data_IF_990624628409
#
_entry.id   IF_990624628409
#
_cell.length_a   1.000
_cell.length_b   1.000
_cell.length_c   1.000
_cell.angle_alpha   90.00
_cell.angle_beta   90.00
_cell.angle_gamma   90.00
#
_symmetry.space_group_name_H-M   'P 1'
#
loop_
_entity.id
_entity.type
_entity.pdbx_description
1 polymer ?
#
# COMPACT_ATOMS: atom_id res chain seq x y z
N UNK A 1 24.80 -24.50 10.49
CA UNK A 1 24.42 -23.42 11.29
C UNK A 1 22.89 -22.82 10.67
N UNK A 2 21.91 -22.85 11.81
CA UNK A 2 20.94 -22.37 11.32
C UNK A 2 21.06 -21.03 11.76
N UNK A 3 20.69 -20.19 10.97
CA UNK A 3 20.50 -18.85 10.86
C UNK A 3 19.04 -18.18 11.54
N UNK A 4 18.66 -18.52 13.04
CA UNK A 4 17.74 -17.82 13.65
C UNK A 4 17.27 -16.38 13.21
N UNK A 5 16.39 -16.20 12.00
CA UNK A 5 15.63 -14.77 12.37
C UNK A 5 15.59 -14.10 13.32
N UNK A 6 15.30 -13.16 13.62
CA UNK A 6 14.93 -12.31 14.70
C UNK A 6 13.33 -12.36 14.62
N UNK A 7 12.57 -12.60 15.20
CA UNK A 7 11.31 -12.56 15.44
C UNK A 7 11.24 -10.87 15.32
N UNK A 8 10.31 -10.25 14.22
CA UNK A 8 9.79 -9.19 14.00
C UNK A 8 8.60 -8.70 14.93
N UNK A 9 9.01 -8.00 15.96
CA UNK A 9 7.72 -7.22 16.77
C UNK A 9 7.47 -5.99 16.74
N UNK A 10 6.45 -5.98 17.33
CA UNK A 10 5.68 -4.60 16.72
C UNK A 10 6.42 -3.20 17.59
N UNK A 11 6.90 -3.63 18.99
CA UNK A 11 7.67 -2.37 19.38
C UNK A 11 9.01 -2.24 18.81
N UNK A 12 9.10 -3.04 17.65
CA UNK A 12 10.46 -2.11 16.76
C UNK A 12 9.90 -0.95 15.42
N UNK A 13 8.42 -1.08 15.82
CA UNK A 13 7.47 -0.29 14.26
C UNK A 13 7.22 0.85 15.62
N UNK A 14 6.70 2.42 14.31
CA UNK A 14 5.74 3.40 14.90
C UNK A 14 4.08 3.01 15.10
N UNK A 15 3.67 2.32 13.79
CA UNK A 15 2.54 2.39 13.68
C UNK A 15 1.83 1.13 13.14
N UNK A 16 2.81 -0.13 12.66
CA UNK A 16 2.34 -1.55 12.31
C UNK A 16 2.46 -2.34 13.58
N UNK A 17 1.25 -2.87 13.61
CA UNK A 17 0.50 -4.06 14.47
C UNK A 17 0.69 -4.76 14.76
N UNK A 18 1.12 -6.04 15.87
CA UNK A 18 0.99 -7.71 15.31
C UNK A 18 0.14 -8.25 13.89
N UNK A 19 -1.28 -8.07 14.19
CA UNK A 19 -1.64 -8.45 13.38
C UNK A 19 -1.50 -8.14 11.68
N UNK A 20 -0.87 -7.27 11.27
CA UNK A 20 -0.15 -6.35 10.40
C UNK A 20 1.21 -7.16 9.65
N UNK A 21 2.11 -7.35 11.28
CA UNK A 21 3.22 -8.09 10.85
C UNK A 21 2.98 -8.99 10.67
N UNK A 22 1.88 -10.26 11.54
CA UNK A 22 1.35 -11.60 10.65
C UNK A 22 1.20 -11.69 9.13
N UNK A 23 0.21 -10.52 8.82
CA UNK A 23 -0.31 -10.12 7.60
C UNK A 23 -0.49 -9.15 6.90
N UNK A 24 0.46 -9.01 6.09
CA UNK A 24 0.51 -7.65 5.35
C UNK A 24 -0.58 -7.23 4.57
N UNK A 25 -0.67 -8.09 4.10
CA UNK A 25 -2.25 -8.01 3.14
C UNK A 25 -3.48 -7.47 3.93
N UNK A 26 -3.48 -7.60 4.96
CA UNK A 26 -4.57 -6.84 6.01
C UNK A 26 -4.55 -5.09 5.50
N UNK A 27 -3.01 -5.09 5.79
CA UNK A 27 -2.75 -3.30 6.11
C UNK A 27 -3.29 -2.89 4.54
N UNK A 28 -2.74 -3.93 3.13
CA UNK A 28 -2.96 -3.46 1.99
C UNK A 28 -4.36 -3.32 1.18
N UNK A 29 -5.28 -4.49 2.00
CA UNK A 29 -6.64 -4.74 1.30
C UNK A 29 -7.54 -3.14 1.84
N UNK A 30 -7.30 -2.69 3.19
CA UNK A 30 -7.73 -1.55 4.03
C UNK A 30 -7.27 -0.55 3.01
N UNK A 31 -5.96 -0.21 2.93
CA UNK A 31 -5.52 0.91 2.33
C UNK A 31 -5.90 0.85 0.99
N UNK A 32 -5.78 0.47 -0.08
CA UNK A 32 -5.80 0.33 -1.14
C UNK A 32 -7.11 0.16 -1.78
N UNK A 33 -8.26 -1.15 -0.82
CA UNK A 33 -9.50 -1.27 -1.36
C UNK A 33 -10.73 -0.47 -0.67
N UNK A 34 -10.04 0.35 0.60
CA UNK A 34 -11.00 1.23 1.16
C UNK A 34 -10.65 2.54 1.41
N UNK A 35 -9.53 2.79 1.73
CA UNK A 35 -9.12 4.11 1.65
C UNK A 35 -8.59 4.66 0.76
N UNK A 36 -8.02 4.85 -0.30
CA UNK A 36 -7.75 5.42 -1.48
C UNK A 36 -7.24 4.93 -2.67
N UNK A 37 -7.03 5.61 -3.56
CA UNK A 37 -6.92 4.75 -4.70
C UNK A 37 -5.15 5.14 -5.20
N UNK A 38 -5.01 4.01 -6.16
CA UNK A 38 -2.75 4.37 -6.29
C UNK A 38 -2.80 5.64 -6.71
N UNK A 39 -3.47 6.03 -7.90
CA UNK A 39 -3.36 7.30 -8.70
C UNK A 39 -3.26 8.65 -7.10
N UNK A 40 -4.20 8.42 -6.55
CA UNK A 40 -4.46 9.83 -5.60
C UNK A 40 -3.24 9.59 -4.69
N UNK A 41 -2.97 8.69 -4.25
CA UNK A 41 -1.55 8.56 -3.38
C UNK A 41 -0.63 8.71 -3.63
N UNK A 42 -0.23 8.50 -5.26
CA UNK A 42 1.36 8.91 -5.72
C UNK A 42 1.01 10.19 -5.78
N UNK A 43 -0.08 10.95 -6.35
CA UNK A 43 -0.16 12.53 -5.84
C UNK A 43 0.09 13.41 -4.63
N UNK A 44 -0.65 12.92 -3.49
CA UNK A 44 -0.17 12.64 -2.18
C UNK A 44 1.11 12.64 -1.91
N UNK A 45 2.12 11.95 -1.88
CA UNK A 45 3.19 11.54 -1.74
C UNK A 45 4.00 12.53 -2.41
N UNK A 46 3.96 12.44 -4.04
CA UNK A 46 4.03 14.26 -4.68
C UNK A 46 4.15 15.34 -3.81
N UNK A 47 3.11 15.62 -3.39
CA UNK A 47 2.50 17.13 -2.65
C UNK A 47 3.49 16.89 -1.54
N UNK A 48 3.57 15.92 -0.24
CA UNK A 48 4.49 16.00 0.88
C UNK A 48 5.59 16.11 0.39
N UNK A 49 6.32 15.57 -0.39
CA UNK A 49 7.92 15.84 -1.06
C UNK A 49 8.20 17.18 -1.57
N UNK A 50 6.81 17.59 -2.07
CA UNK A 50 7.17 19.14 -2.51
C UNK A 50 7.02 19.92 -1.81
N UNK A 51 6.29 19.53 -0.88
CA UNK A 51 6.00 21.11 0.20
C UNK A 51 7.30 20.60 1.85
N UNK A 52 7.89 19.51 1.86
CA UNK A 52 8.84 19.31 2.10
C UNK A 52 10.27 19.58 1.92
N UNK A 53 10.49 20.10 0.82
CA UNK A 53 11.42 20.55 0.03
C UNK A 53 11.59 22.82 0.17
N UNK A 54 9.97 23.28 -1.08
CA UNK A 54 9.67 24.10 -0.99
C UNK A 54 8.18 24.70 -0.48
N UNK A 55 8.85 25.36 0.71
CA UNK A 55 7.21 25.94 1.67
C UNK A 55 6.52 26.54 0.28
N UNK A 56 7.03 27.27 -0.67
CA UNK A 56 6.10 27.72 -1.56
C UNK A 56 5.31 27.05 -2.14
N UNK A 57 5.37 25.68 -2.25
CA UNK A 57 4.40 24.60 -3.20
C UNK A 57 3.37 24.44 -1.97
N UNK A 58 4.06 24.85 -0.49
CA UNK A 58 2.79 23.82 0.38
C UNK A 58 1.65 24.86 0.45
N UNK A 59 0.16 24.22 0.45
CA UNK A 59 -0.74 24.84 0.69
C UNK A 59 -1.42 25.14 2.45
N UNK A 60 -1.08 26.08 2.85
CA UNK A 60 -1.47 26.28 4.50
C UNK A 60 -2.90 26.17 4.87
N UNK A 61 -3.72 25.79 4.08
CA UNK A 61 -5.04 25.83 4.27
C UNK A 61 -5.75 24.24 4.80
N UNK A 62 -4.19 23.48 4.12
CA UNK A 62 -4.84 21.83 4.24
C UNK A 62 -3.90 21.66 4.83
N UNK A 63 -4.16 21.45 6.13
CA UNK A 63 -3.21 20.47 7.60
C UNK A 63 -3.18 18.93 7.49
N UNK A 64 -3.63 18.19 6.30
CA UNK A 64 -3.64 16.85 6.35
C UNK A 64 -2.12 16.44 6.33
N UNK A 65 -1.20 17.40 5.76
CA UNK A 65 0.24 16.84 5.51
C UNK A 65 0.73 15.90 6.49
N UNK A 66 0.46 16.17 7.96
CA UNK A 66 0.62 15.53 9.18
C UNK A 66 0.52 13.96 9.19
N UNK A 67 -1.49 13.85 8.35
CA UNK A 67 -1.76 12.22 8.12
C UNK A 67 -1.19 11.49 7.08
N UNK A 68 -1.07 12.38 5.97
CA UNK A 68 -0.38 11.69 4.90
C UNK A 68 1.16 11.09 5.46
N UNK A 69 2.27 12.19 5.90
CA UNK A 69 2.86 11.80 6.28
C UNK A 69 3.00 10.51 7.09
N UNK A 70 2.15 10.32 8.01
CA UNK A 70 2.27 8.98 9.00
C UNK A 70 1.57 7.80 8.28
N UNK A 71 0.70 8.07 7.44
CA UNK A 71 0.47 6.55 6.25
C UNK A 71 1.60 6.68 5.27
N UNK A 72 2.53 7.15 4.84
CA UNK A 72 3.85 6.91 4.18
C UNK A 72 4.97 6.27 4.83
N UNK A 73 5.10 6.40 6.58
CA UNK A 73 5.71 6.18 7.12
C UNK A 73 5.27 4.88 7.33
N UNK A 74 4.10 4.56 7.74
CA UNK A 74 3.45 3.20 8.07
C UNK A 74 3.33 2.60 6.45
N UNK A 75 3.56 2.86 5.35
CA UNK A 75 3.48 1.96 4.20
C UNK A 75 4.99 1.36 4.19
N UNK A 76 6.29 2.31 4.37
CA UNK A 76 7.54 1.74 4.64
C UNK A 76 7.82 0.78 5.45
N UNK A 77 7.11 1.03 6.65
CA UNK A 77 7.17 -0.50 7.78
C UNK A 77 6.69 -1.30 7.44
N UNK A 78 5.26 -1.30 6.43
CA UNK A 78 4.37 -2.45 5.93
C UNK A 78 5.47 -3.25 4.74
N UNK A 79 5.82 -2.42 4.24
CA UNK A 79 6.89 -3.03 3.16
C UNK A 79 8.01 -3.80 3.77
N UNK A 80 9.04 -2.82 4.96
CA UNK A 80 9.72 -3.86 5.77
C UNK A 80 9.64 -4.93 6.05
N UNK A 81 8.26 -5.16 6.82
CA UNK A 81 7.60 -6.41 7.17
C UNK A 81 7.95 -7.98 5.96
N UNK A 82 7.12 -7.02 4.58
CA UNK A 82 6.98 -7.70 3.67
C UNK A 82 8.48 -7.94 3.15
N UNK A 83 9.19 -7.33 3.15
CA UNK A 83 10.87 -7.37 2.81
C UNK A 83 11.48 -8.42 3.35
N UNK A 84 11.27 -8.28 4.59
CA UNK A 84 12.09 -9.31 5.85
C UNK A 84 11.03 -10.82 5.98
N UNK A 85 9.87 -10.72 5.52
CA UNK A 85 9.17 -11.92 5.84
C UNK A 85 9.89 -13.19 3.92
N UNK A 86 10.07 -12.15 3.05
CA UNK A 86 10.17 -12.95 1.61
C UNK A 86 11.93 -13.18 1.95
N UNK A 87 12.30 -12.77 2.63
CA UNK A 87 13.76 -13.01 2.97
C UNK A 87 14.62 -12.06 1.42
N UNK A 88 14.16 -11.03 1.19
CA UNK A 88 14.74 -10.27 -0.07
C UNK A 88 15.83 -10.14 0.39
N UNK A 89 16.75 -9.89 -0.99
CA UNK A 89 18.16 -9.64 -1.02
C UNK A 89 18.57 -8.45 -1.03
N UNK A 90 19.33 -7.66 -0.42
CA UNK A 90 19.89 -6.40 -1.15
C UNK A 90 20.66 -6.08 -2.81
N UNK A 91 20.35 -4.69 -2.94
CA UNK A 91 20.67 -4.92 -4.35
C UNK A 91 22.00 -3.75 -4.23
N UNK A 92 22.75 -4.23 -4.78
CA UNK A 92 23.97 -3.54 -4.81
C UNK A 92 24.27 -1.99 -5.61
N UNK A 93 23.26 -1.68 -6.44
CA UNK A 93 22.86 -0.83 -7.37
C UNK A 93 21.05 0.10 -6.93
N UNK A 94 20.80 0.36 -5.59
CA UNK A 94 19.53 0.80 -5.79
C UNK A 94 18.95 2.15 -6.52
N UNK A 95 19.65 2.25 -6.91
CA UNK A 95 19.31 3.39 -7.83
C UNK A 95 18.79 3.23 -9.77
N UNK A 96 19.60 1.75 -10.04
CA UNK A 96 19.78 1.35 -10.92
C UNK A 96 17.91 0.88 -11.51
N UNK A 97 17.45 1.31 -12.03
CA UNK A 97 15.89 1.47 -12.27
C UNK A 97 15.58 0.65 -13.33
N UNK A 98 16.24 1.34 -14.30
CA UNK A 98 15.93 0.96 -15.75
C UNK A 98 17.23 -0.02 -16.50
N UNK A 99 16.86 -1.14 -16.20
CA UNK A 99 17.92 -2.31 -17.02
C UNK A 99 17.59 -2.35 -18.44
N UNK A 100 16.45 -2.22 -18.79
CA UNK A 100 16.41 -2.32 -20.25
C UNK A 100 15.47 -1.03 -21.05
N UNK A 101 15.74 -0.79 -22.42
CA UNK A 101 15.00 0.30 -23.13
C UNK A 101 13.51 0.05 -22.55
N UNK A 102 12.92 -1.04 -22.67
CA UNK A 102 11.77 -1.48 -22.66
C UNK A 102 11.14 -1.02 -21.15
N UNK A 103 11.93 -1.12 -19.84
CA UNK A 103 11.42 -0.94 -18.65
C UNK A 103 11.77 0.91 -19.04
N UNK A 104 12.48 1.88 -19.80
CA UNK A 104 12.13 2.73 -19.73
C UNK A 104 10.48 3.38 -20.23
N UNK A 105 10.33 2.43 -21.24
CA UNK A 105 9.24 3.31 -21.92
C UNK A 105 7.80 2.11 -21.47
N UNK A 106 7.93 1.20 -20.75
CA UNK A 106 6.56 1.06 -20.05
C UNK A 106 6.28 2.14 -18.37
N UNK A 107 7.75 2.77 -18.27
CA UNK A 107 7.13 3.74 -17.02
C UNK A 107 6.99 5.26 -17.82
N UNK A 108 7.49 5.41 -18.91
CA UNK A 108 7.61 6.86 -19.34
C UNK A 108 5.76 6.64 -20.24
N UNK A 109 5.23 5.61 -20.86
CA UNK A 109 4.00 5.38 -21.49
C UNK A 109 3.07 5.49 -20.46
N UNK A 110 3.65 3.65 -19.67
CA UNK A 110 2.13 3.39 -19.23
C UNK A 110 2.30 3.41 -17.84
N UNK A 111 3.26 4.28 -17.29
CA UNK A 111 3.50 4.57 -15.43
C UNK A 111 3.98 3.23 -15.01
N UNK A 112 4.09 2.37 -15.47
CA UNK A 112 4.37 0.87 -14.90
C UNK A 112 5.85 0.35 -14.44
N UNK A 113 6.38 0.11 -13.31
CA UNK A 113 7.72 0.07 -13.07
C UNK A 113 7.73 -1.35 -13.01
N UNK A 114 8.41 -1.30 -13.93
CA UNK A 114 8.82 -2.84 -14.63
C UNK A 114 10.74 -3.10 -14.31
N UNK A 115 11.25 -4.11 -14.39
CA UNK A 115 12.58 -4.40 -14.53
C UNK A 115 12.92 -5.72 -15.25
N UNK A 116 13.56 -5.77 -16.32
CA UNK A 116 13.60 -6.41 -17.35
C UNK A 116 12.45 -6.91 -18.44
N UNK A 117 11.53 -6.06 -17.81
CA UNK A 117 10.16 -5.90 -18.71
C UNK A 117 9.39 -6.59 -18.31
N UNK A 118 9.29 -6.60 -17.04
CA UNK A 118 8.17 -7.76 -16.07
C UNK A 118 8.23 -6.71 -15.07
N UNK A 119 6.83 -6.36 -14.41
CA UNK A 119 6.80 -5.74 -12.95
C UNK A 119 7.69 -6.79 -11.88
N UNK A 120 7.62 -6.68 -10.98
CA UNK A 120 8.92 -6.71 -10.30
C UNK A 120 8.34 -6.20 -8.31
N UNK A 121 7.87 -6.28 -8.05
CA UNK A 121 7.75 -5.55 -6.93
C UNK A 121 8.80 -5.79 -5.38
N UNK A 122 8.90 -7.40 -6.02
CA UNK A 122 10.34 -7.85 -4.73
C UNK A 122 11.36 -6.94 -5.38
N UNK A 123 12.15 -6.88 -6.42
CA UNK A 123 13.01 -5.76 -7.14
C UNK A 123 12.63 -4.60 -6.18
N UNK A 124 11.58 -4.16 -6.60
CA UNK A 124 11.60 -2.49 -6.04
C UNK A 124 11.74 -2.03 -4.40
N UNK A 125 11.53 -2.85 -3.51
CA UNK A 125 11.32 -3.29 -2.03
C UNK A 125 12.62 -3.87 -1.69
N UNK A 126 13.67 -4.76 -2.55
CA UNK A 126 15.01 -4.83 -2.36
C UNK A 126 15.80 -3.45 -2.76
N UNK A 127 15.59 -2.38 -3.53
CA UNK A 127 15.84 -1.42 -3.96
C UNK A 127 15.66 -0.24 -3.15
N UNK A 128 14.46 -0.67 -2.68
CA UNK A 128 14.48 0.50 -1.68
C UNK A 128 14.93 0.59 -0.16
N UNK A 129 15.00 -0.84 0.45
CA UNK A 129 16.09 -0.96 1.60
C UNK A 129 17.40 -1.23 1.48
N UNK A 130 17.93 -1.06 0.06
CA UNK A 130 19.11 -1.27 -0.14
C UNK A 130 19.82 0.25 -0.33
N UNK A 131 18.95 0.91 -0.39
CA UNK A 131 19.61 2.94 -0.45
C UNK A 131 19.52 2.92 0.88
N UNK A 132 18.53 2.95 1.77
CA UNK A 132 18.88 3.13 3.03
C UNK A 132 17.93 1.89 4.29
N UNK A 133 18.48 2.02 5.10
CA UNK A 133 17.74 1.18 6.35
C UNK A 133 16.52 1.74 6.53
N UNK A 134 15.74 1.21 7.59
CA UNK A 134 14.39 1.45 8.15
C UNK A 134 14.12 2.60 8.98
N UNK A 135 15.77 2.62 9.56
CA UNK A 135 16.06 3.71 10.64
C UNK A 135 16.12 5.15 9.83
N UNK A 136 16.93 4.60 8.56
CA UNK A 136 17.03 6.08 7.71
C UNK A 136 16.31 6.77 6.98
N UNK A 137 15.27 5.68 6.52
CA UNK A 137 14.22 6.44 5.83
C UNK A 137 12.98 7.14 7.35
N UNK A 138 13.05 6.36 8.75
CA UNK A 138 12.43 6.94 9.88
C UNK A 138 13.29 8.20 9.87
N UNK A 139 14.23 8.85 9.74
CA UNK A 139 15.10 10.30 10.00
C UNK A 139 15.01 10.87 8.84
N UNK A 140 14.75 10.32 7.45
CA UNK A 140 13.88 11.25 5.85
C UNK A 140 13.17 11.50 6.35
N UNK A 141 11.90 10.90 6.53
CA UNK A 141 10.59 11.14 6.95
C UNK A 141 9.89 11.87 8.28
N UNK A 142 10.67 11.73 9.11
CA UNK A 142 10.78 12.86 10.44
C UNK A 142 11.57 14.35 9.40
N UNK A 143 12.48 14.25 9.21
CA UNK A 143 12.63 15.80 8.55
C UNK A 143 11.71 16.27 7.83
N UNK A 144 11.07 15.40 7.18
CA UNK A 144 9.73 15.80 6.15
C UNK A 144 9.12 16.59 6.96
N UNK A 145 8.74 15.78 8.11
CA UNK A 145 7.20 15.92 8.56
C UNK A 145 7.63 17.22 9.60
N UNK A 146 8.94 17.82 10.04
CA UNK A 146 9.27 18.53 10.87
C UNK A 146 9.19 19.67 9.70
N UNK A 147 10.01 19.70 8.34
CA UNK A 147 9.31 20.88 7.63
C UNK A 147 7.65 21.15 6.99
N UNK A 148 7.32 20.61 6.70
CA UNK A 148 5.73 20.92 6.86
C UNK A 148 5.12 21.43 8.42
N UNK A 149 5.51 21.23 9.48
CA UNK A 149 5.28 21.86 10.76
C UNK A 149 5.61 23.09 10.49
N UNK A 150 6.86 23.33 10.07
CA UNK A 150 7.71 24.44 9.94
C UNK A 150 7.90 25.49 8.81
N UNK A 151 6.83 26.27 8.34
CA UNK A 151 6.93 26.99 7.44
C UNK A 151 7.64 28.32 7.64
N UNK A 152 8.44 28.45 8.46
CA UNK A 152 9.56 29.15 8.14
C UNK A 152 10.77 28.93 7.41
N UNK A 153 10.88 29.07 6.11
CA UNK A 153 11.64 28.71 5.19
C UNK A 153 13.24 29.31 5.55
N UNK A 154 13.63 28.88 6.84
CA UNK A 154 15.28 28.23 6.60
C UNK A 154 15.95 27.02 5.90
N UNK A 155 16.16 27.53 4.37
CA UNK A 155 17.10 26.31 3.78
C UNK A 155 17.01 25.22 3.34
N UNK A 156 16.61 25.71 2.12
CA UNK A 156 15.95 24.92 0.70
C UNK A 156 17.15 23.46 0.32
N UNK A 157 18.44 23.26 1.34
CA UNK A 157 19.51 22.77 0.56
C UNK A 157 19.64 21.21 1.25
N UNK A 158 18.77 20.48 2.13
CA UNK A 158 19.40 19.57 2.79
C UNK A 158 19.41 18.45 2.63
N UNK A 159 18.02 18.06 1.13
CA UNK A 159 17.92 16.92 0.77
C UNK A 159 18.84 17.16 -0.49
N UNK A 160 18.93 18.54 -0.93
CA UNK A 160 19.68 18.44 -2.34
C UNK A 160 19.42 17.80 -3.53
N UNK A 161 20.05 17.32 -4.39
CA UNK A 161 20.08 16.02 -5.27
C UNK A 161 19.51 15.02 -4.78
N UNK A 162 19.52 14.52 -3.51
CA UNK A 162 19.02 13.13 -3.11
C UNK A 162 17.68 13.12 -2.63
N UNK A 163 17.01 14.37 -3.35
CA UNK A 163 15.49 14.43 -3.15
C UNK A 163 14.71 13.63 -4.32
N UNK A 164 15.66 14.29 -5.18
CA UNK A 164 14.97 13.04 -6.61
C UNK A 164 15.09 11.72 -5.85
N UNK A 165 16.13 11.34 -5.48
CA UNK A 165 15.99 10.28 -4.94
C UNK A 165 14.90 9.21 -4.50
N UNK A 166 14.86 10.24 -3.10
CA UNK A 166 13.95 9.89 -2.22
C UNK A 166 12.30 9.90 -3.05
N UNK A 167 12.29 10.63 -3.40
CA UNK A 167 10.74 11.10 -4.16
C UNK A 167 10.35 10.01 -5.19
N UNK A 168 11.44 9.48 -6.19
CA UNK A 168 11.07 8.38 -7.23
C UNK A 168 11.26 7.04 -5.85
N UNK A 169 11.96 7.01 -5.19
CA UNK A 169 11.76 5.42 -4.32
C UNK A 169 10.95 4.94 -3.70
N UNK A 170 9.75 6.62 -3.17
CA UNK A 170 8.91 6.42 -2.44
C UNK A 170 7.44 6.32 -3.54
N UNK A 171 7.62 6.63 -4.53
CA UNK A 171 6.85 6.70 -5.85
C UNK A 171 7.07 5.28 -5.97
N UNK A 172 8.14 4.42 -6.31
CA UNK A 172 7.90 3.14 -6.76
C UNK A 172 8.06 2.48 -5.41
N UNK A 173 7.90 2.65 -4.45
CA UNK A 173 7.43 1.53 -3.38
C UNK A 173 6.32 1.76 -3.15
N UNK A 174 4.84 2.68 -3.38
CA UNK A 174 3.78 2.60 -3.08
C UNK A 174 3.16 1.99 -4.44
N UNK A 175 3.77 2.09 -5.82
CA UNK A 175 3.46 1.63 -6.60
C UNK A 175 3.40 -0.58 -6.77
N UNK A 176 5.01 -0.56 -6.06
CA UNK A 176 4.96 -2.33 -5.60
C UNK A 176 4.29 -2.70 -4.78
N UNK A 177 4.08 -1.63 -3.46
CA UNK A 177 2.80 -2.32 -2.71
C UNK A 177 1.25 -2.75 -3.06
N UNK A 178 1.03 -1.75 -3.96
CA UNK A 178 -0.28 -1.66 -4.79
C UNK A 178 -0.15 -3.22 -5.61
N UNK A 179 0.99 -3.38 -6.61
CA UNK A 179 0.92 -4.90 -7.14
C UNK A 179 0.69 -5.47 -6.28
N UNK A 180 1.45 -5.67 -5.07
CA UNK A 180 1.30 -6.46 -4.13
C UNK A 180 -0.25 -7.24 -4.50
N UNK A 181 -0.84 -5.77 -3.26
CA UNK A 181 -2.25 -5.77 -3.26
C UNK A 181 -2.85 -6.69 -4.51
N UNK A 182 -3.08 -5.85 -5.62
CA UNK A 182 -3.61 -6.15 -6.67
C UNK A 182 -3.47 -7.79 -7.43
N UNK A 183 -1.92 -8.41 -7.34
CA UNK A 183 -1.83 -9.65 -7.75
C UNK A 183 -2.36 -10.88 -6.35
N UNK A 184 -2.55 -9.92 -4.97
CA UNK A 184 -3.35 -11.01 -3.81
C UNK A 184 -1.79 -11.48 -3.10
N UNK A 185 -0.76 -10.82 -3.34
CA UNK A 185 0.42 -11.33 -2.69
C UNK A 185 1.50 -11.24 -3.34
N UNK A 186 2.95 -11.47 -2.79
CA UNK A 186 4.23 -11.23 -3.70
C UNK A 186 4.67 -13.14 -4.05
N UNK A 187 4.39 -12.84 -5.06
CA UNK A 187 5.03 -14.23 -5.82
C UNK A 187 6.90 -14.06 -6.14
N UNK A 188 7.14 -15.26 -4.71
CA UNK A 188 8.61 -15.10 -4.63
C UNK A 188 9.20 -16.60 -5.07
N UNK A 189 9.81 -16.95 -6.18
CA UNK A 189 10.42 -18.02 -6.54
C UNK A 189 11.44 -18.62 -5.62
N UNK A 190 10.54 -19.76 -4.92
CA UNK A 190 10.90 -20.90 -3.96
C UNK A 190 12.09 -21.82 -4.81
N UNK A 191 13.24 -22.09 -4.66
CA UNK A 191 14.20 -23.35 -4.69
C UNK A 191 13.52 -24.33 -4.93
N UNK A 192 14.11 -25.07 -5.82
CA UNK A 192 12.93 -26.31 -6.40
C UNK A 192 12.87 -27.56 -5.03
N UNK A 193 13.88 -26.78 -4.34
CA UNK A 193 13.87 -28.56 -2.76
C UNK A 193 12.97 -27.71 -1.79
N UNK A 194 12.06 -26.64 -2.25
CA UNK A 194 11.00 -25.87 -0.78
C UNK A 194 9.80 -25.75 -1.27
N UNK A 195 8.67 -27.01 -0.65
CA UNK A 195 7.59 -27.08 -0.88
C UNK A 195 6.98 -25.93 -0.17
N UNK A 196 6.38 -24.86 -0.82
CA UNK A 196 5.38 -24.37 -0.22
C UNK A 196 4.10 -24.97 0.73
N UNK A 197 4.23 -24.81 1.86
CA UNK A 197 2.97 -25.18 2.72
C UNK A 197 1.46 -24.06 2.34
N UNK A 198 0.92 -24.14 1.30
CA UNK A 198 -0.36 -23.31 1.78
C UNK A 198 -0.91 -23.98 2.88
N UNK A 199 -1.51 -22.91 3.61
CA UNK A 199 -2.36 -23.25 5.04
C UNK A 199 -3.25 -23.07 4.24
N UNK A 200 -4.41 -23.88 3.79
CA UNK A 200 -5.99 -24.52 3.22
C UNK A 200 -6.51 -25.57 3.36
N UNK A 201 -7.29 -25.63 4.24
CA UNK A 201 -8.09 -26.51 4.33
C UNK A 201 -7.80 -27.97 4.77
N UNK A 202 -7.84 -28.30 5.98
CA UNK A 202 -8.68 -29.87 6.89
C UNK A 202 -9.70 -28.83 7.17
N UNK A 203 -10.82 -29.35 6.90
CA UNK A 203 -11.62 -30.52 6.89
C UNK A 203 -11.14 -31.91 8.30
N UNK A 204 -12.05 -31.29 9.67
CA UNK A 204 -11.95 -32.32 10.60
C UNK A 204 -13.21 -33.50 10.33
N UNK A 205 -12.61 -34.36 9.73
CA UNK A 205 -14.06 -35.77 9.81
C UNK A 205 -15.09 -35.93 9.79
N UNK A 206 -15.70 -36.81 9.18
CA UNK A 206 -16.92 -37.05 9.31
C UNK A 206 -16.83 -38.25 10.09
N UNK A 207 -17.57 -38.49 11.34
CA UNK A 207 -18.01 -40.22 11.72
C UNK A 207 -19.67 -40.30 11.56
N UNK A 208 -19.21 -41.49 10.56
CA UNK A 208 -20.57 -42.23 10.15
C UNK A 208 -21.49 -43.01 11.32
N UNK A 209 -22.65 -42.94 11.49
CA UNK A 209 -23.43 -44.57 11.55
C UNK A 209 -24.62 -43.68 12.57
N UNK A 210 -25.86 -43.84 11.90
CA UNK A 210 -27.22 -43.77 12.50
C UNK A 210 -27.97 -43.34 11.51
N UNK A 211 -28.59 -44.91 10.78
CA UNK A 211 -29.50 -44.78 9.94
C UNK A 211 -31.03 -44.66 10.93
N UNK A 212 -32.13 -43.60 9.95
CA UNK A 212 -33.50 -44.21 9.81
C UNK A 212 -34.04 -43.18 8.07
N UNK A 213 -34.54 -43.40 7.52
CA UNK A 213 -35.26 -43.41 6.26
C UNK A 213 -36.60 -43.27 6.90
N UNK A 214 -37.96 -42.34 6.43
CA UNK A 214 -37.71 -41.04 5.76
C UNK A 214 -39.65 -40.39 6.02
N UNK A 215 -39.56 -39.40 6.14
CA UNK A 215 -41.02 -38.55 5.40
C UNK A 215 -40.90 -37.56 4.17
N UNK A 216 -41.23 -37.59 3.29
CA UNK A 216 -41.74 -37.20 2.36
C UNK A 216 -42.95 -35.80 2.81
N UNK A 217 -42.99 -34.92 2.09
CA UNK A 217 -43.87 -33.87 1.96
C UNK A 217 -43.20 -32.16 1.81
N UNK A 218 -42.98 -31.19 1.18
CA UNK A 218 -44.16 -30.93 -0.10
C UNK A 218 -44.02 -29.69 -0.36
N UNK A 219 -44.35 -28.75 -1.69
CA UNK A 219 -44.67 -27.85 -1.79
C UNK A 219 -43.64 -26.52 -1.29
N UNK A 220 -42.71 -26.17 -2.67
CA UNK A 220 -42.51 -24.79 -3.58
C UNK A 220 -44.50 -24.80 -3.67
N UNK A 221 -45.08 -23.67 -4.02
CA UNK A 221 -44.08 -22.26 -5.19
C UNK A 221 -45.22 -21.49 -4.74
N UNK A 222 -44.37 -20.22 -6.06
CA UNK A 222 -44.82 -18.91 -6.49
C UNK A 222 -45.06 -18.08 -5.51
N UNK A 223 -44.56 -16.51 -5.37
CA UNK A 223 -44.65 -15.98 -6.61
C UNK A 223 -45.74 -15.13 -5.99
N UNK A 224 -45.63 -13.61 -5.57
CA UNK A 224 -45.93 -11.96 -6.19
C UNK A 224 -45.91 -10.79 -5.05
N UNK A 225 -45.23 -9.89 -5.75
CA UNK A 225 -46.11 -8.47 -5.57
C UNK A 225 -45.76 -7.95 -4.37
N UNK A 226 -45.54 -6.51 -4.52
CA UNK A 226 -45.97 -4.87 -4.91
C UNK A 226 -44.55 -4.50 -4.83
N UNK A 227 -44.21 -3.40 -5.72
CA UNK A 227 -44.09 -2.36 -5.75
C UNK A 227 -45.03 -1.23 -5.81
N UNK A 228 -45.19 -0.19 -4.45
CA UNK A 228 -45.41 1.07 -4.60
C UNK A 228 -44.74 2.14 -5.22
N UNK A 229 -44.88 2.73 -6.50
CA UNK A 229 -44.65 4.02 -6.88
C UNK A 229 -46.02 5.08 -6.68
N UNK A 230 -45.47 6.30 -5.73
CA UNK A 230 -45.68 7.32 -6.15
C UNK A 230 -45.22 8.48 -6.14
N UNK A 231 -45.18 9.06 -7.27
CA UNK A 231 -45.18 10.94 -7.66
C UNK A 231 -45.63 11.43 -6.97
N UNK A 232 -45.30 12.88 -7.26
CA UNK A 232 -45.75 14.20 -7.31
C UNK A 232 -45.45 14.60 -5.86
N UNK A 233 -45.38 16.39 -6.00
CA UNK A 233 -44.47 17.39 -6.84
C UNK A 233 -44.49 18.37 -6.17
N UNK A 234 -43.22 19.22 -6.55
CA UNK A 234 -43.04 20.72 -6.69
C UNK A 234 -43.50 21.88 -5.53
N UNK A 235 -43.26 22.64 -5.29
CA UNK A 235 -43.07 23.88 -5.42
C UNK A 235 -41.69 24.95 -4.53
N UNK A 236 -41.46 25.76 -5.56
CA UNK A 236 -40.47 26.66 -5.55
C UNK A 236 -40.42 27.51 -4.51
N UNK A 237 -39.79 28.41 -3.85
CA UNK A 237 -39.79 30.00 -3.71
C UNK A 237 -38.68 30.29 -3.40
N UNK A 238 -37.40 31.22 -4.12
CA UNK A 238 -36.86 32.23 -3.93
C UNK A 238 -37.79 33.27 -3.83
N UNK A 239 -37.49 34.48 -3.14
CA UNK A 239 -36.91 35.73 -3.75
C UNK A 239 -35.96 36.46 -3.29
N UNK A 240 -35.08 37.20 -3.71
CA UNK A 240 -35.22 38.65 -4.55
C UNK A 240 -34.24 39.60 -3.55
N UNK A 241 -33.60 40.10 -4.07
CA UNK A 241 -32.42 41.26 -3.96
C UNK A 241 -33.10 42.26 -3.84
N UNK A 242 -32.85 43.42 -2.42
CA UNK A 242 -32.87 44.70 -2.72
C UNK A 242 -32.51 44.92 -1.30
N UNK A 243 -31.21 45.80 -1.29
CA UNK A 243 -30.25 46.89 -1.73
C UNK A 243 -28.95 47.46 -1.24
#
# INVERSE_FOLDING_TARGET
MKFKQKKLKAENFRYVIKRVIKNPMIYLNDFFGSQTRINYWLRDINLIVNHAVCSDMACPALSESGFHCRQLIEQVEVAYVIYKQCRLKKHVKPLEFFKTKKDYWAFVLDGDVTFDGKVNPADTLSKFFSYQSLLGWYETLDDMMMYLADQTGWGDERFGDRIVAIRELLLRLAQALYHIYDNGGLSVQMPSYLTAYSVDAKDGDADEEGADEPVALGNAPEATGELPSDERTEEQNQPTETQ
#
